data_IF_306957678647
#
_entry.id   IF_306957678647
#
_cell.length_a   1.000
_cell.length_b   1.000
_cell.length_c   1.000
_cell.angle_alpha   90.00
_cell.angle_beta   90.00
_cell.angle_gamma   90.00
#
_symmetry.space_group_name_H-M   'P 1'
#
loop_
_entity.id
_entity.type
_entity.pdbx_description
1 polymer ?
#
# COMPACT_ATOMS: atom_id res chain seq x y z
N UNK A 1 6.20 -20.77 30.69
CA UNK A 1 7.00 -20.26 29.41
C UNK A 1 5.87 -19.51 28.55
N UNK A 2 5.47 -18.40 28.41
CA UNK A 2 4.54 -18.03 27.08
C UNK A 2 4.13 -18.50 26.07
N UNK A 3 3.20 -19.05 25.98
CA UNK A 3 2.19 -19.68 24.58
C UNK A 3 3.07 -18.02 23.36
N UNK A 4 3.83 -18.42 23.15
CA UNK A 4 3.80 -17.47 21.82
C UNK A 4 3.08 -17.87 20.68
N UNK A 5 2.67 -16.37 20.75
CA UNK A 5 1.20 -16.40 19.36
C UNK A 5 1.09 -16.60 18.25
N UNK A 6 1.15 -18.16 17.77
CA UNK A 6 1.44 -18.19 16.46
C UNK A 6 0.84 -17.29 15.61
N UNK A 7 1.40 -16.59 14.85
CA UNK A 7 0.44 -15.36 13.73
C UNK A 7 0.21 -16.56 12.82
N UNK A 8 -0.89 -16.86 12.80
CA UNK A 8 -1.79 -17.72 11.78
C UNK A 8 -1.44 -16.97 10.51
N UNK A 9 -0.58 -17.37 9.74
CA UNK A 9 -0.12 -16.47 8.46
C UNK A 9 -1.14 -17.32 7.95
N UNK A 10 -2.43 -16.35 7.81
CA UNK A 10 -3.46 -17.21 6.56
C UNK A 10 -2.93 -16.73 5.24
N UNK A 11 -3.36 -17.44 4.31
CA UNK A 11 -2.68 -17.18 2.71
C UNK A 11 -3.65 -16.68 2.46
N UNK A 12 -3.73 -15.13 2.52
CA UNK A 12 -5.00 -14.26 1.81
C UNK A 12 -4.56 -14.52 0.32
N UNK A 13 -5.75 -14.45 -0.39
CA UNK A 13 -5.68 -14.38 -1.78
C UNK A 13 -5.51 -13.27 -2.43
N UNK A 14 -4.80 -13.54 -3.50
CA UNK A 14 -4.30 -11.93 -3.82
C UNK A 14 -6.18 -11.21 -4.62
N UNK A 15 -5.99 -9.92 -3.47
CA UNK A 15 -7.44 -8.95 -3.52
C UNK A 15 -6.92 -8.28 -4.65
N UNK A 16 -7.28 -7.92 -5.70
CA UNK A 16 -7.38 -7.29 -6.86
C UNK A 16 -8.48 -5.76 -6.01
N UNK A 17 -7.52 -5.34 -6.16
CA UNK A 17 -7.46 -3.70 -5.83
C UNK A 17 -7.27 -3.04 -7.13
N UNK A 18 -8.27 -2.50 -7.09
CA UNK A 18 -9.08 -1.68 -8.09
C UNK A 18 -8.29 -0.24 -8.60
N UNK A 19 -7.75 0.12 -9.93
CA UNK A 19 -6.79 1.25 -10.21
C UNK A 19 -6.85 2.50 -9.58
N UNK A 20 -8.08 2.64 -8.94
CA UNK A 20 -8.55 3.79 -8.09
C UNK A 20 -8.47 3.88 -6.75
N UNK A 21 -8.48 2.44 -6.42
CA UNK A 21 -7.90 2.60 -5.22
C UNK A 21 -6.77 2.92 -4.79
N UNK A 22 -5.82 1.92 -5.62
CA UNK A 22 -4.31 2.43 -5.19
C UNK A 22 -4.03 4.12 -5.71
N UNK A 23 -4.54 4.56 -6.92
CA UNK A 23 -4.10 6.40 -6.77
C UNK A 23 -4.57 6.94 -5.28
N UNK A 24 -5.90 6.54 -5.26
CA UNK A 24 -5.82 7.34 -3.83
C UNK A 24 -5.07 7.06 -2.49
N UNK A 25 -4.56 5.53 -2.31
CA UNK A 25 -3.85 5.33 -1.17
C UNK A 25 -2.65 6.15 -1.84
N UNK A 26 -2.20 6.06 -2.69
CA UNK A 26 -0.35 6.92 -3.30
C UNK A 26 -1.02 8.37 -3.27
N UNK A 27 -2.10 8.70 -3.42
CA UNK A 27 -1.85 9.99 -3.14
C UNK A 27 -1.78 10.67 -1.57
N UNK A 28 -2.54 9.75 -1.15
CA UNK A 28 -2.28 10.29 0.58
C UNK A 28 -1.49 10.28 1.09
N UNK A 29 0.14 9.12 0.48
CA UNK A 29 1.24 8.44 0.60
C UNK A 29 2.04 9.92 0.16
N UNK A 30 1.95 10.48 -0.93
CA UNK A 30 2.83 11.54 -0.93
C UNK A 30 1.94 12.59 -0.63
N UNK A 31 1.19 13.04 0.05
CA UNK A 31 0.94 14.43 0.54
C UNK A 31 1.34 14.20 1.66
N UNK A 32 2.21 12.92 1.94
CA UNK A 32 2.59 13.28 3.62
C UNK A 32 1.18 12.97 4.71
N UNK A 33 0.12 12.87 4.46
CA UNK A 33 -1.13 12.91 5.17
C UNK A 33 -0.92 11.04 5.62
N UNK A 34 -0.02 10.36 5.05
CA UNK A 34 -0.43 9.02 5.54
C UNK A 34 1.11 8.28 5.24
N UNK A 35 1.63 7.49 6.51
CA UNK A 35 2.99 7.04 6.22
C UNK A 35 2.18 5.37 5.57
N UNK A 36 3.18 4.58 4.47
CA UNK A 36 2.91 3.09 3.82
C UNK A 36 2.56 2.62 5.23
N UNK A 37 3.28 2.44 6.35
CA UNK A 37 2.87 1.49 7.85
C UNK A 37 1.42 2.18 8.07
N UNK A 38 0.84 3.49 8.11
CA UNK A 38 -0.74 3.24 8.26
C UNK A 38 -1.71 2.81 7.61
N UNK A 39 -1.23 3.41 6.07
CA UNK A 39 -1.85 2.89 5.03
C UNK A 39 -1.91 1.32 4.86
N UNK A 40 -1.48 0.42 5.26
CA UNK A 40 -1.20 -0.86 5.60
C UNK A 40 -2.20 -1.21 6.07
N UNK A 41 -2.49 -0.57 7.57
CA UNK A 41 -3.00 -0.65 8.79
C UNK A 41 -4.38 -0.37 8.32
N UNK A 42 -4.44 0.81 7.79
CA UNK A 42 -5.64 1.85 7.38
C UNK A 42 -6.44 0.80 6.28
N UNK A 43 -6.14 0.19 5.52
CA UNK A 43 -6.20 -0.25 3.98
C UNK A 43 -6.56 -1.73 4.70
N UNK A 44 -5.90 -2.61 5.18
CA UNK A 44 -5.97 -3.72 5.98
C UNK A 44 -4.97 -4.29 4.27
N UNK A 45 -3.82 -3.82 3.31
CA UNK A 45 -2.92 -3.94 2.42
C UNK A 45 -2.13 -5.00 3.20
N UNK A 46 -2.00 -6.07 2.18
CA UNK A 46 -1.03 -7.25 2.80
C UNK A 46 0.19 -7.17 2.99
N UNK A 47 1.05 -5.97 1.61
CA UNK A 47 2.08 -5.67 2.35
C UNK A 47 3.06 -4.34 2.61
N UNK A 48 4.14 -3.70 2.86
CA UNK A 48 4.34 -2.66 2.54
C UNK A 48 5.03 -2.63 0.86
N UNK A 49 5.73 -3.99 0.81
CA UNK A 49 6.05 -3.98 -1.05
C UNK A 49 4.95 -3.73 -1.66
N UNK A 50 3.57 -3.94 -1.60
CA UNK A 50 2.53 -3.88 -2.36
C UNK A 50 2.23 -2.42 -2.67
N UNK A 51 2.67 -1.74 -1.59
CA UNK A 51 2.56 -0.28 -1.64
C UNK A 51 3.61 0.00 -2.24
N UNK A 52 4.73 0.11 -1.99
CA UNK A 52 5.99 0.60 -2.84
C UNK A 52 5.79 0.06 -4.12
N UNK A 53 5.62 -0.69 -4.89
CA UNK A 53 5.13 -1.09 -6.07
C UNK A 53 3.99 -0.45 -6.76
N UNK A 54 3.28 0.17 -6.34
CA UNK A 54 2.21 1.14 -6.83
C UNK A 54 2.81 2.58 -6.73
N UNK A 55 3.33 2.70 -5.67
CA UNK A 55 4.32 4.55 -5.61
C UNK A 55 4.70 4.08 -7.09
N UNK A 56 5.78 3.34 -7.29
CA UNK A 56 6.61 3.10 -8.26
C UNK A 56 6.00 3.20 -9.76
N UNK A 57 5.08 2.22 -9.88
CA UNK A 57 3.93 2.51 -10.60
C UNK A 57 3.48 3.26 -10.99
N UNK A 58 2.62 4.52 -10.57
CA UNK A 58 2.02 5.33 -10.58
C UNK A 58 2.93 6.55 -10.32
N UNK A 59 4.01 6.64 -9.76
CA UNK A 59 4.71 7.57 -9.91
C UNK A 59 5.60 7.63 -11.09
N UNK A 60 6.25 6.72 -11.87
CA UNK A 60 6.47 6.55 -12.82
C UNK A 60 5.48 7.47 -14.37
N UNK A 61 4.11 6.88 -14.19
CA UNK A 61 3.11 7.27 -14.85
C UNK A 61 2.14 8.73 -14.68
N UNK A 62 2.91 9.02 -13.36
CA UNK A 62 2.45 10.68 -12.94
C UNK A 62 3.33 11.38 -13.32
N UNK A 63 4.71 10.81 -12.83
CA UNK A 63 6.03 12.14 -12.75
C UNK A 63 5.76 13.13 -14.32
N UNK A 64 5.52 12.83 -15.76
CA UNK A 64 5.79 13.38 -16.65
C UNK A 64 4.15 14.24 -16.45
N UNK A 65 3.50 14.33 -15.43
CA UNK A 65 2.24 14.96 -15.40
C UNK A 65 2.75 16.41 -14.29
N UNK A 66 3.22 16.00 -13.65
CA UNK A 66 3.26 17.20 -12.60
C UNK A 66 4.88 17.51 -12.27
N UNK A 67 5.56 17.57 -14.08
CA UNK A 67 6.65 18.64 -14.11
C UNK A 67 6.54 19.46 -14.89
N UNK A 68 5.91 20.27 -14.61
CA UNK A 68 5.68 21.52 -15.43
C UNK A 68 5.29 22.70 -14.20
#
# INVERSE_FOLDING_TARGET
MEKVKEIQYVKRSKKDYSMSFKLQVVQEVERGELSQLAAKRKYRIQGRSTILEWLRSIVQIAKPFFLI
#
